data_IF_121027156118
#
_entry.id   IF_121027156118
#
_cell.length_a   1.000
_cell.length_b   1.000
_cell.length_c   1.000
_cell.angle_alpha   90.00
_cell.angle_beta   90.00
_cell.angle_gamma   90.00
#
_symmetry.space_group_name_H-M   'P 1'
#
loop_
_entity.id
_entity.type
_entity.pdbx_description
1 polymer ?
#
# COMPACT_ATOMS: atom_id res chain seq x y z
N UNK A 1 51.23 11.85 31.00
CA UNK A 1 50.52 11.47 31.99
C UNK A 1 48.67 10.94 31.87
N UNK A 2 48.67 11.65 30.57
CA UNK A 2 47.10 11.39 30.23
C UNK A 2 46.82 10.79 28.82
N UNK A 3 47.96 9.83 28.27
CA UNK A 3 47.56 8.37 27.13
C UNK A 3 47.17 7.46 28.19
N UNK A 4 47.96 6.93 29.12
CA UNK A 4 47.85 5.85 29.99
C UNK A 4 46.17 5.37 31.11
N UNK A 5 46.11 6.77 31.45
CA UNK A 5 45.00 7.05 31.81
C UNK A 5 43.38 7.17 30.79
N UNK A 6 43.85 7.61 29.75
CA UNK A 6 42.47 6.93 28.65
C UNK A 6 42.64 5.49 28.20
N UNK A 7 44.06 5.11 27.77
CA UNK A 7 43.50 3.85 27.23
C UNK A 7 43.61 3.02 29.03
N UNK A 8 43.64 2.93 29.87
CA UNK A 8 42.92 2.44 31.19
C UNK A 8 41.36 2.50 31.52
N UNK A 9 40.59 3.85 30.82
CA UNK A 9 39.43 3.43 31.28
C UNK A 9 38.85 3.26 29.90
N UNK A 10 39.70 3.50 28.82
CA UNK A 10 39.07 2.56 27.52
C UNK A 10 39.27 0.99 27.85
N UNK A 11 40.21 0.45 28.52
CA UNK A 11 40.06 -1.03 28.89
C UNK A 11 39.30 -1.40 29.87
N UNK A 12 38.44 -0.36 30.75
CA UNK A 12 37.79 -0.50 32.03
C UNK A 12 35.92 -0.84 31.08
N UNK A 13 36.32 0.29 30.39
CA UNK A 13 34.65 0.06 29.71
C UNK A 13 34.45 -0.82 28.76
N UNK A 14 35.72 -1.85 27.84
CA UNK A 14 35.79 -2.90 27.17
C UNK A 14 34.86 -3.69 28.29
N UNK A 15 35.58 -3.80 29.11
CA UNK A 15 35.73 -5.16 30.64
C UNK A 15 33.66 -5.56 30.95
N UNK A 16 33.09 -4.34 31.00
CA UNK A 16 31.81 -3.97 31.62
C UNK A 16 30.41 -5.20 30.71
N UNK A 17 31.11 -4.88 29.46
CA UNK A 17 30.11 -5.25 28.10
C UNK A 17 30.34 -6.88 28.23
N UNK A 18 31.38 -7.90 28.57
CA UNK A 18 31.17 -8.81 28.57
C UNK A 18 30.34 -9.54 29.02
N UNK A 19 29.76 -9.34 30.72
CA UNK A 19 29.47 -10.33 31.45
C UNK A 19 27.82 -10.50 31.16
N UNK A 20 27.14 -9.63 30.28
CA UNK A 20 25.74 -9.39 29.78
C UNK A 20 25.59 -10.07 28.87
N UNK A 21 26.32 -10.54 27.72
CA UNK A 21 26.29 -11.59 26.72
C UNK A 21 26.31 -12.81 27.09
N UNK A 22 26.67 -13.23 28.25
CA UNK A 22 26.82 -14.70 28.80
C UNK A 22 25.60 -15.24 28.96
N UNK A 23 25.28 -14.62 30.13
CA UNK A 23 23.99 -14.49 30.54
C UNK A 23 22.78 -14.89 29.74
N UNK A 24 22.44 -13.97 28.68
CA UNK A 24 21.87 -14.15 27.63
C UNK A 24 21.73 -15.43 26.71
N UNK A 25 23.09 -15.81 26.55
CA UNK A 25 23.25 -17.19 25.89
C UNK A 25 23.34 -18.14 26.71
N UNK A 26 23.45 -18.31 27.78
CA UNK A 26 23.05 -19.57 28.70
C UNK A 26 21.45 -19.69 29.19
N UNK A 27 20.93 -18.72 29.04
CA UNK A 27 19.89 -18.52 28.69
C UNK A 27 18.79 -19.20 27.37
N UNK A 28 19.12 -18.79 26.66
CA UNK A 28 19.24 -18.99 25.41
C UNK A 28 19.17 -20.84 25.04
N UNK A 29 20.11 -20.80 25.41
CA UNK A 29 20.77 -22.52 24.84
C UNK A 29 20.12 -23.23 26.32
N UNK A 30 19.88 -22.86 27.17
CA UNK A 30 18.93 -23.78 28.28
C UNK A 30 17.57 -24.80 27.73
N UNK A 31 17.67 -25.47 28.77
CA UNK A 31 15.68 -25.77 28.51
C UNK A 31 14.95 -25.75 29.57
N UNK A 32 15.21 -24.41 30.24
CA UNK A 32 14.12 -23.95 31.58
C UNK A 32 13.46 -22.96 30.79
N UNK A 33 12.39 -23.78 30.04
CA UNK A 33 11.15 -22.71 29.40
C UNK A 33 10.64 -21.82 30.25
N UNK A 34 10.39 -22.13 31.58
CA UNK A 34 9.70 -20.39 32.14
C UNK A 34 10.81 -19.55 32.17
N UNK A 35 12.21 -19.95 32.95
CA UNK A 35 12.90 -19.08 32.86
C UNK A 35 13.09 -18.12 31.28
N UNK A 36 13.28 -18.88 30.02
CA UNK A 36 13.53 -18.10 28.76
C UNK A 36 12.34 -17.46 28.77
N UNK A 37 10.76 -17.58 29.31
CA UNK A 37 9.81 -16.91 28.93
C UNK A 37 9.84 -15.83 29.70
N UNK A 38 9.94 -15.45 31.29
CA UNK A 38 10.25 -14.46 31.66
C UNK A 38 11.64 -13.50 30.96
N UNK A 39 12.43 -14.07 30.50
CA UNK A 39 13.70 -13.37 29.96
C UNK A 39 12.94 -12.93 28.73
N UNK A 40 12.15 -13.19 27.91
CA UNK A 40 11.88 -13.00 26.52
C UNK A 40 10.40 -12.03 26.96
N UNK A 41 10.05 -11.95 27.97
CA UNK A 41 9.17 -10.67 28.35
C UNK A 41 9.96 -9.67 28.82
N UNK A 42 10.84 -9.84 29.49
CA UNK A 42 11.85 -8.34 29.95
C UNK A 42 12.40 -7.79 28.89
N UNK A 43 13.02 -8.55 27.84
CA UNK A 43 13.31 -8.18 26.76
C UNK A 43 12.38 -7.61 25.82
N UNK A 44 11.51 -8.22 26.18
CA UNK A 44 10.23 -7.44 25.15
C UNK A 44 9.85 -6.20 25.46
N UNK A 45 9.61 -5.87 26.74
CA UNK A 45 9.41 -5.03 27.32
C UNK A 45 10.56 -3.69 27.57
N UNK A 46 11.95 -4.01 27.08
CA UNK A 46 12.77 -3.25 26.73
C UNK A 46 12.90 -2.73 25.16
N UNK A 47 12.05 -3.37 24.56
CA UNK A 47 11.81 -3.40 22.97
C UNK A 47 13.12 -3.84 22.60
N UNK A 48 13.69 -4.78 22.91
CA UNK A 48 15.08 -5.79 22.57
C UNK A 48 14.35 -6.56 22.07
N UNK A 49 13.96 -6.49 20.60
CA UNK A 49 12.97 -7.52 19.98
C UNK A 49 13.61 -8.78 19.31
N UNK A 50 14.66 -8.02 19.03
CA UNK A 50 16.02 -9.14 18.23
C UNK A 50 16.40 -10.03 19.68
N UNK A 51 16.64 -9.93 20.55
CA UNK A 51 16.67 -10.97 21.50
C UNK A 51 15.89 -11.48 22.25
N UNK A 52 14.43 -10.92 22.43
CA UNK A 52 13.18 -11.61 22.56
C UNK A 52 12.39 -12.43 21.74
N UNK A 53 13.20 -12.47 20.34
CA UNK A 53 12.22 -13.36 19.18
C UNK A 53 12.79 -14.65 19.11
N UNK A 54 14.08 -14.93 19.25
CA UNK A 54 14.40 -15.98 19.21
C UNK A 54 14.16 -17.38 20.82
N UNK A 55 13.91 -16.72 21.36
CA UNK A 55 13.23 -17.10 23.17
C UNK A 55 11.69 -17.68 22.40
N UNK A 56 10.68 -15.97 22.18
CA UNK A 56 9.31 -16.83 21.72
C UNK A 56 9.27 -17.87 20.50
N UNK A 57 10.39 -17.68 19.37
CA UNK A 57 9.72 -18.84 18.47
C UNK A 57 10.11 -20.64 18.90
N UNK A 58 11.28 -20.02 19.99
CA UNK A 58 11.07 -21.72 20.68
C UNK A 58 10.16 -21.99 21.26
N UNK A 59 9.37 -21.29 22.55
CA UNK A 59 8.58 -21.05 23.34
C UNK A 59 7.04 -21.33 22.45
N UNK A 60 7.38 -20.56 21.30
CA UNK A 60 5.51 -21.04 20.57
C UNK A 60 5.44 -22.56 19.92
N UNK A 61 6.23 -23.41 19.61
CA UNK A 61 6.36 -25.07 19.77
C UNK A 61 6.09 -25.21 21.21
N UNK A 62 6.80 -25.34 21.79
CA UNK A 62 7.48 -25.81 23.40
C UNK A 62 6.34 -25.81 24.17
N UNK A 63 5.53 -24.61 23.83
CA UNK A 63 4.77 -24.08 25.41
C UNK A 63 3.22 -24.75 24.52
N UNK A 64 2.94 -25.10 23.43
CA UNK A 64 1.61 -25.34 22.56
C UNK A 64 0.74 -26.38 23.69
N UNK A 65 -0.65 -25.42 24.02
CA UNK A 65 -1.42 -26.39 24.99
C UNK A 65 -1.31 -26.01 26.34
N UNK A 66 -0.31 -24.68 26.70
CA UNK A 66 -0.79 -24.51 27.96
C UNK A 66 -1.44 -23.15 28.14
N UNK A 67 -1.33 -22.89 29.24
CA UNK A 67 -2.27 -21.68 29.44
C UNK A 67 -1.25 -20.02 29.51
N UNK A 68 -0.06 -20.73 29.45
CA UNK A 68 1.01 -19.40 28.85
C UNK A 68 1.07 -19.37 26.89
N UNK A 69 0.31 -20.33 26.73
CA UNK A 69 0.84 -20.66 24.62
C UNK A 69 -0.16 -19.25 23.87
N UNK A 70 -1.25 -18.71 24.43
CA UNK A 70 -1.55 -17.62 23.68
C UNK A 70 -0.82 -16.41 23.92
N UNK A 71 -0.41 -15.99 25.58
CA UNK A 71 0.36 -14.50 24.99
C UNK A 71 1.99 -14.67 25.29
N UNK A 72 2.36 -15.84 24.90
CA UNK A 72 3.67 -16.42 24.04
C UNK A 72 3.11 -16.27 22.68
N UNK A 73 2.54 -16.36 21.84
CA UNK A 73 2.03 -16.78 20.51
C UNK A 73 1.89 -14.80 19.94
N UNK A 74 1.12 -14.26 20.90
CA UNK A 74 0.65 -12.83 20.55
C UNK A 74 2.07 -12.01 20.80
N UNK A 75 3.08 -12.23 21.48
CA UNK A 75 4.32 -11.21 21.88
C UNK A 75 4.80 -11.89 20.29
N UNK A 76 5.15 -12.85 20.15
CA UNK A 76 6.03 -13.45 18.98
C UNK A 76 5.66 -12.91 17.38
N UNK A 77 3.94 -12.91 17.44
CA UNK A 77 3.40 -11.95 16.64
C UNK A 77 4.08 -10.55 16.76
N UNK A 78 3.96 -9.97 17.64
CA UNK A 78 3.99 -8.62 17.48
C UNK A 78 6.13 -8.35 17.41
N UNK A 79 6.82 -9.54 17.74
CA UNK A 79 7.99 -9.61 17.45
C UNK A 79 9.05 -9.53 16.13
N UNK A 80 7.72 -9.92 15.48
CA UNK A 80 7.89 -10.19 13.51
C UNK A 80 7.39 -8.52 13.39
N UNK A 81 6.45 -7.97 14.13
CA UNK A 81 5.99 -6.46 13.69
C UNK A 81 6.91 -5.75 13.77
N UNK A 82 7.17 -5.79 15.08
CA UNK A 82 8.51 -4.75 15.80
C UNK A 82 10.12 -5.04 15.21
N UNK A 83 10.24 -6.16 14.34
CA UNK A 83 11.84 -6.41 13.21
C UNK A 83 11.06 -5.75 11.45
N UNK A 84 10.27 -5.15 11.45
CA UNK A 84 9.56 -4.92 10.39
C UNK A 84 9.46 -6.20 9.35
N UNK A 85 9.31 -7.60 9.89
CA UNK A 85 8.77 -8.69 9.31
C UNK A 85 7.47 -8.63 9.17
N UNK A 86 7.00 -7.61 8.19
CA UNK A 86 5.81 -7.77 8.38
C UNK A 86 4.98 -8.47 7.09
N UNK A 87 5.16 -9.24 6.53
CA UNK A 87 5.30 -10.50 6.03
C UNK A 87 4.33 -11.22 6.97
N UNK A 88 5.82 -11.92 7.69
CA UNK A 88 5.06 -12.88 9.19
C UNK A 88 4.59 -12.76 9.66
N UNK A 89 4.47 -11.39 9.93
CA UNK A 89 4.04 -10.72 11.34
C UNK A 89 1.95 -10.86 11.01
N UNK A 90 1.91 -10.39 9.76
CA UNK A 90 0.37 -10.82 8.97
C UNK A 90 0.13 -12.14 9.11
N UNK A 91 0.94 -13.10 8.62
CA UNK A 91 0.52 -14.33 8.64
C UNK A 91 0.14 -14.88 10.31
N UNK A 92 1.35 -14.25 11.16
CA UNK A 92 1.14 -14.93 12.45
C UNK A 92 -0.24 -14.62 13.60
N UNK A 93 -0.51 -12.94 12.98
CA UNK A 93 -1.96 -12.45 13.20
C UNK A 93 -2.82 -12.96 13.05
N UNK A 94 -2.67 -13.50 12.09
CA UNK A 94 -4.11 -14.03 10.93
C UNK A 94 -4.20 -15.33 11.92
N UNK A 95 -3.27 -16.39 11.82
CA UNK A 95 -3.19 -17.44 12.79
C UNK A 95 -3.82 -17.26 14.04
N UNK A 96 -3.07 -16.59 14.40
CA UNK A 96 -3.30 -15.86 16.17
C UNK A 96 -4.88 -15.74 16.14
N UNK A 97 -5.42 -15.34 15.41
CA UNK A 97 -7.15 -14.96 15.84
C UNK A 97 -7.70 -16.19 15.30
N UNK A 98 -7.55 -16.82 14.62
CA UNK A 98 -7.99 -18.10 14.58
C UNK A 98 -7.88 -19.47 15.09
N UNK A 99 -6.92 -18.89 15.73
CA UNK A 99 -6.52 -19.95 16.90
C UNK A 99 -7.03 -19.91 18.47
N UNK A 100 -7.07 -18.60 18.45
CA UNK A 100 -8.10 -17.97 19.99
C UNK A 100 -8.99 -16.94 19.64
N UNK A 101 -10.10 -17.52 18.83
CA UNK A 101 -11.14 -16.77 18.22
C UNK A 101 -11.88 -16.15 19.40
N UNK A 102 -11.16 -16.69 21.19
CA UNK A 102 -12.33 -16.12 22.07
C UNK A 102 -11.17 -15.36 23.14
N UNK A 103 -10.29 -14.90 22.29
CA UNK A 103 -9.04 -13.94 23.32
C UNK A 103 -9.41 -12.78 22.97
N UNK A 104 -9.30 -11.81 24.45
CA UNK A 104 -9.84 -10.70 24.12
C UNK A 104 -8.38 -9.72 23.08
N UNK A 105 -8.15 -10.29 22.88
CA UNK A 105 -6.58 -9.98 21.91
C UNK A 105 -6.57 -10.19 20.17
N UNK A 106 -8.07 -11.61 20.02
CA UNK A 106 -8.36 -11.45 18.87
C UNK A 106 -8.94 -10.09 17.89
N UNK A 107 -8.97 -9.67 18.32
CA UNK A 107 -9.94 -8.44 17.81
C UNK A 107 -8.58 -7.33 16.85
N UNK A 108 -7.91 -7.46 18.00
CA UNK A 108 -6.59 -6.55 18.12
C UNK A 108 -5.74 -7.62 16.52
N UNK A 109 -5.32 -8.63 16.91
CA UNK A 109 -4.89 -9.14 15.86
C UNK A 109 -5.24 -9.61 14.90
N UNK A 110 -7.16 -9.66 14.84
CA UNK A 110 -7.15 -9.22 13.26
C UNK A 110 -7.19 -8.05 12.58
N UNK A 111 -6.84 -7.22 13.22
CA UNK A 111 -6.56 -5.52 12.78
C UNK A 111 -5.14 -5.64 12.04
N UNK A 112 -4.43 -6.31 13.31
CA UNK A 112 -3.22 -6.27 12.87
C UNK A 112 -2.47 -7.03 11.56
N UNK A 113 -3.74 -7.87 11.31
CA UNK A 113 -3.25 -8.20 9.69
C UNK A 113 -3.13 -7.33 8.63
N UNK A 114 -4.74 -6.38 8.51
CA UNK A 114 -4.61 -5.35 7.83
C UNK A 114 -3.90 -4.16 7.81
N UNK A 115 -2.97 -3.92 9.05
CA UNK A 115 -2.25 -3.02 9.43
C UNK A 115 -0.75 -3.36 8.98
N UNK A 116 -0.19 -4.70 9.00
CA UNK A 116 0.64 -4.97 8.49
C UNK A 116 0.68 -4.55 6.81
N UNK A 117 -0.57 -5.74 6.06
CA UNK A 117 -0.17 -4.90 4.80
C UNK A 117 -0.28 -3.33 4.10
N UNK A 118 -1.23 -2.72 5.31
CA UNK A 118 -0.97 -1.07 5.14
C UNK A 118 0.53 -0.59 5.36
N UNK A 119 1.08 -0.84 6.32
CA UNK A 119 2.35 -0.51 5.89
C UNK A 119 3.79 -1.06 4.74
N UNK A 120 3.20 -2.36 4.63
CA UNK A 120 3.96 -3.06 3.49
C UNK A 120 3.12 -2.13 2.12
N UNK A 121 2.75 -1.16 2.40
CA UNK A 121 2.05 -0.87 0.88
C UNK A 121 2.84 0.32 0.60
N UNK A 122 3.64 0.19 -0.57
CA UNK A 122 4.82 1.34 -1.20
C UNK A 122 4.01 1.96 -1.94
N UNK A 123 5.28 3.09 -2.20
CA UNK A 123 4.73 4.32 -3.56
C UNK A 123 3.67 4.09 -4.43
N UNK A 124 3.20 4.39 -5.23
CA UNK A 124 2.04 4.59 -5.89
C UNK A 124 2.49 3.91 -7.07
N UNK A 125 3.83 4.52 -7.65
CA UNK A 125 4.58 4.09 -8.68
C UNK A 125 4.81 2.57 -8.89
N UNK A 126 4.61 2.07 -6.99
CA UNK A 126 5.32 0.37 -7.21
C UNK A 126 4.41 -0.31 -7.74
N UNK A 127 4.55 -1.79 -7.43
CA UNK A 127 3.30 -2.94 -7.16
C UNK A 127 2.29 -2.64 -6.12
N UNK A 128 1.21 -2.18 -6.33
CA UNK A 128 0.18 -1.96 -5.57
C UNK A 128 -0.57 -3.43 -4.96
N UNK A 129 0.35 -4.57 -4.75
CA UNK A 129 -0.50 -5.87 -4.48
C UNK A 129 -0.90 -5.77 -2.80
N UNK A 130 0.15 -5.08 -2.14
CA UNK A 130 -0.34 -4.71 -0.28
C UNK A 130 -1.65 -4.33 -0.27
N UNK A 131 -1.04 -2.90 -1.49
CA UNK A 131 -2.33 -1.54 -0.83
C UNK A 131 -3.75 -2.24 -1.25
N UNK A 132 -3.85 -3.33 -2.25
CA UNK A 132 -5.20 -3.93 -2.55
C UNK A 132 -5.21 -5.07 -1.45
N UNK A 133 -4.50 -5.62 -0.36
CA UNK A 133 -4.90 -6.29 0.18
C UNK A 133 -4.84 -6.01 1.36
N UNK A 134 -4.85 -5.00 1.92
CA UNK A 134 -4.62 -4.18 3.34
C UNK A 134 -6.52 -3.39 3.24
N UNK A 135 -6.31 -3.22 1.86
CA UNK A 135 -7.93 -2.63 1.73
C UNK A 135 -9.08 -3.69 1.89
N UNK A 136 -8.50 -5.08 1.21
CA UNK A 136 -9.49 -6.31 1.56
C UNK A 136 -9.17 -6.90 2.91
N UNK A 137 -8.34 -7.01 3.78
CA UNK A 137 -8.24 -7.29 4.86
C UNK A 137 -8.90 -6.27 5.81
N UNK A 138 -8.82 -5.32 5.73
CA UNK A 138 -9.80 -3.77 6.44
C UNK A 138 -11.03 -3.85 6.18
N UNK A 139 -11.45 -4.64 5.30
CA UNK A 139 -13.20 -4.50 4.70
C UNK A 139 -13.75 -6.09 5.77
N UNK A 140 -12.81 -6.88 5.51
CA UNK A 140 -13.20 -8.12 6.09
C UNK A 140 -13.10 -8.22 7.34
N UNK A 141 -12.24 -7.28 8.48
CA UNK A 141 -12.19 -6.67 9.79
C UNK A 141 -13.67 -5.88 10.22
N UNK A 142 -13.98 -4.85 9.46
CA UNK A 142 -14.56 -3.88 9.37
C UNK A 142 -16.08 -5.21 9.38
N UNK A 143 -16.36 -6.09 8.84
CA UNK A 143 -17.41 -6.90 8.72
C UNK A 143 -17.32 -7.97 8.98
N UNK A 144 -15.87 -8.19 10.18
CA UNK A 144 -16.08 -9.28 11.47
C UNK A 144 -16.82 -8.32 12.73
N UNK A 145 -15.99 -7.05 13.01
CA UNK A 145 -16.12 -6.38 14.30
C UNK A 145 -16.71 -4.88 13.67
N UNK A 146 -17.95 -4.73 13.62
CA UNK A 146 -18.86 -3.76 13.06
C UNK A 146 -18.74 -2.63 14.20
N UNK A 147 -18.82 -2.55 15.83
CA UNK A 147 -18.46 -2.19 16.62
C UNK A 147 -17.01 -1.94 17.19
N UNK A 148 -16.31 -2.46 16.78
CA UNK A 148 -14.78 -2.10 17.27
C UNK A 148 -14.34 -0.27 16.69
N UNK A 149 -13.26 -0.15 18.12
CA UNK A 149 -12.66 1.56 17.96
C UNK A 149 -12.01 1.21 16.82
N UNK A 150 -11.39 0.08 15.99
CA UNK A 150 -10.12 0.35 15.05
C UNK A 150 -11.07 0.63 13.63
N UNK A 151 -12.69 0.49 13.62
CA UNK A 151 -13.42 0.94 12.29
C UNK A 151 -13.16 1.99 11.92
N UNK A 152 -12.82 2.68 12.80
CA UNK A 152 -13.00 4.58 12.23
C UNK A 152 -11.20 4.65 11.33
N UNK A 153 -10.05 4.04 11.98
CA UNK A 153 -9.30 4.06 11.09
C UNK A 153 -8.75 3.06 10.03
N UNK A 154 -9.77 2.22 10.41
CA UNK A 154 -9.82 1.01 9.15
C UNK A 154 -10.39 2.03 7.83
N UNK A 155 -11.25 2.50 7.79
CA UNK A 155 -11.95 3.25 7.19
C UNK A 155 -11.02 4.71 6.47
N UNK A 156 -10.33 5.37 7.83
CA UNK A 156 -9.34 6.22 7.15
C UNK A 156 -7.96 6.17 6.08
N UNK A 157 -7.68 4.79 6.64
CA UNK A 157 -6.50 3.66 5.81
C UNK A 157 -7.08 3.41 4.26
N UNK A 158 -8.23 2.87 4.12
CA UNK A 158 -8.55 2.90 3.36
C UNK A 158 -8.78 4.11 2.45
N UNK A 159 -8.86 4.95 2.79
CA UNK A 159 -9.28 6.65 1.41
C UNK A 159 -8.04 6.74 1.26
N UNK A 160 -7.04 6.80 2.61
CA UNK A 160 -5.87 6.68 1.93
C UNK A 160 -5.26 6.04 0.88
N UNK A 161 -5.50 4.88 0.85
CA UNK A 161 -4.59 4.36 -0.03
C UNK A 161 -5.67 3.69 -1.51
N UNK A 162 -6.77 4.37 -1.16
CA UNK A 162 -7.82 4.32 -2.59
C UNK A 162 -7.20 6.08 -3.53
N UNK A 163 -6.83 6.81 -2.99
CA UNK A 163 -6.43 7.93 -3.06
C UNK A 163 -5.03 7.53 -3.71
N UNK A 164 -4.32 6.84 -3.36
CA UNK A 164 -2.97 5.96 -3.53
C UNK A 164 -3.42 5.51 -5.18
N UNK A 165 -4.00 4.73 -5.06
CA UNK A 165 -4.34 3.71 -6.41
C UNK A 165 -4.86 4.84 -7.33
N UNK A 166 -6.20 5.38 -7.14
CA UNK A 166 -6.38 7.12 -8.11
C UNK A 166 -5.14 7.42 -8.83
N UNK A 167 -4.04 8.14 -7.42
CA UNK A 167 -2.80 8.74 -8.41
C UNK A 167 -2.19 7.63 -9.56
N UNK A 168 -1.92 6.40 -8.88
CA UNK A 168 -1.80 5.72 -9.73
C UNK A 168 -2.31 5.15 -10.99
N UNK A 169 -3.27 4.83 -11.47
CA UNK A 169 -4.26 4.70 -12.36
C UNK A 169 -4.60 5.85 -13.41
N UNK A 170 -4.20 6.92 -12.64
CA UNK A 170 -4.25 8.48 -13.50
C UNK A 170 -3.01 9.01 -14.40
N UNK A 171 -1.81 8.46 -13.35
CA UNK A 171 -0.47 8.71 -13.59
C UNK A 171 0.44 7.31 -14.96
N UNK A 172 -0.41 6.54 -14.76
CA UNK A 172 0.05 5.36 -15.36
C UNK A 172 -0.60 5.39 -17.04
N UNK A 173 -2.35 6.42 -17.19
CA UNK A 173 -2.76 6.84 -17.89
C UNK A 173 -2.04 7.67 -18.60
N UNK A 174 -1.94 8.95 -18.18
CA UNK A 174 -0.97 10.05 -18.63
C UNK A 174 0.19 9.49 -19.28
N UNK A 175 0.99 8.80 -18.64
CA UNK A 175 2.24 8.11 -19.12
C UNK A 175 2.03 7.55 -20.84
N UNK A 176 0.80 6.78 -21.39
CA UNK A 176 0.44 6.39 -22.82
C UNK A 176 0.75 7.29 -23.27
N UNK A 177 0.22 8.88 -22.94
CA UNK A 177 0.06 10.19 -23.81
C UNK A 177 1.02 10.31 -23.53
N UNK A 178 1.68 10.73 -22.86
CA UNK A 178 3.54 11.24 -22.80
C UNK A 178 4.11 10.34 -24.16
N UNK A 179 4.10 9.19 -24.19
CA UNK A 179 4.71 8.22 -24.97
C UNK A 179 4.14 8.25 -26.24
N UNK A 180 2.90 8.72 -26.84
CA UNK A 180 2.53 9.24 -28.29
C UNK A 180 1.84 7.34 -28.40
N UNK A 181 1.53 6.79 -27.65
CA UNK A 181 0.39 5.74 -27.54
C UNK A 181 -0.84 6.25 -27.42
N UNK A 182 -1.75 7.04 -28.12
CA UNK A 182 -2.61 7.94 -27.79
C UNK A 182 -3.81 6.92 -27.77
N UNK A 183 -4.02 5.75 -28.34
CA UNK A 183 -5.00 5.18 -28.00
C UNK A 183 -4.86 3.79 -26.55
N UNK A 184 -3.56 3.39 -26.46
CA UNK A 184 -3.35 2.97 -24.98
C UNK A 184 -4.18 4.62 -24.11
N UNK A 185 -3.54 5.37 -24.31
CA UNK A 185 -4.07 6.21 -23.49
C UNK A 185 -5.91 6.72 -22.95
N UNK A 186 -6.66 6.82 -24.53
CA UNK A 186 -7.83 7.28 -24.34
C UNK A 186 -8.44 5.68 -23.73
N UNK A 187 -7.70 4.41 -23.81
CA UNK A 187 -8.39 3.77 -23.24
C UNK A 187 -8.50 3.44 -21.44
N UNK A 188 -7.13 3.43 -21.31
CA UNK A 188 -6.55 3.70 -19.66
C UNK A 188 -7.14 4.82 -19.05
N UNK A 189 -7.19 5.83 -19.58
CA UNK A 189 -8.11 6.96 -19.33
C UNK A 189 -9.18 6.77 -18.65
N UNK A 190 -10.57 5.83 -20.11
CA UNK A 190 -11.26 5.80 -19.38
C UNK A 190 -12.02 4.53 -18.47
N UNK A 191 -10.35 3.85 -18.37
CA UNK A 191 -10.71 3.06 -17.29
C UNK A 191 -10.70 3.60 -15.89
N UNK A 192 -9.73 4.57 -15.37
CA UNK A 192 -9.63 5.83 -14.28
C UNK A 192 -11.00 5.78 -13.96
N UNK A 193 -11.54 6.70 -14.80
CA UNK A 193 -13.16 7.57 -14.48
C UNK A 193 -13.72 6.49 -14.63
N UNK A 194 -13.93 5.51 -15.00
CA UNK A 194 -14.62 3.91 -14.75
C UNK A 194 -14.44 3.62 -12.99
N UNK A 195 -13.49 3.46 -12.93
CA UNK A 195 -12.82 2.93 -11.66
C UNK A 195 -12.47 3.34 -10.27
N UNK A 196 -12.83 5.55 -10.74
CA UNK A 196 -12.57 6.24 -9.55
C UNK A 196 -14.16 7.31 -10.15
N UNK A 197 -14.90 6.94 -9.98
CA UNK A 197 -16.03 8.05 -11.08
C UNK A 197 -16.21 9.10 -10.04
N UNK A 198 -15.59 9.03 -8.34
CA UNK A 198 -15.04 10.97 -8.02
C UNK A 198 -14.06 11.39 -7.82
N UNK A 199 -13.31 10.99 -8.83
CA UNK A 199 -11.76 11.92 -8.93
C UNK A 199 -11.90 13.26 -9.36
N UNK A 200 -10.94 13.63 -8.60
CA UNK A 200 -10.38 15.05 -8.63
C UNK A 200 -9.91 15.34 -9.93
N UNK A 201 -9.19 14.23 -10.67
CA UNK A 201 -8.76 14.24 -11.99
C UNK A 201 -9.52 14.57 -13.38
N UNK A 202 -10.42 14.45 -13.05
CA UNK A 202 -11.81 14.51 -13.76
C UNK A 202 -11.60 15.31 -15.46
N UNK A 203 -11.52 16.78 -15.13
CA UNK A 203 -10.72 17.73 -15.72
C UNK A 203 -9.77 17.26 -16.66
N UNK A 204 -8.87 16.83 -16.15
CA UNK A 204 -7.42 16.72 -16.41
C UNK A 204 -7.53 15.62 -17.65
N UNK A 205 -8.27 14.66 -16.86
CA UNK A 205 -8.51 13.04 -17.77
C UNK A 205 -9.06 13.59 -19.28
N UNK A 206 -10.44 13.97 -18.86
CA UNK A 206 -11.43 14.26 -20.24
C UNK A 206 -10.62 14.90 -21.18
N UNK A 207 -10.02 16.15 -20.30
CA UNK A 207 -8.78 16.56 -21.84
C UNK A 207 -7.99 15.75 -22.45
N UNK A 208 -7.00 15.33 -21.56
CA UNK A 208 -6.28 13.91 -22.13
C UNK A 208 -6.95 13.08 -23.22
N UNK A 209 -8.13 12.90 -22.79
CA UNK A 209 -8.94 12.30 -23.78
C UNK A 209 -9.57 12.73 -25.35
N UNK A 210 -9.77 14.03 -24.99
CA UNK A 210 -9.89 14.73 -26.42
C UNK A 210 -8.29 15.19 -26.44
N UNK A 211 -7.48 15.32 -26.39
CA UNK A 211 -5.96 15.60 -27.10
C UNK A 211 -5.45 14.15 -27.76
N UNK A 212 -5.63 12.97 -26.79
CA UNK A 212 -5.64 11.65 -27.34
C UNK A 212 -6.06 11.57 -28.51
N UNK A 213 -7.27 11.49 -28.92
CA UNK A 213 -8.40 11.16 -29.77
C UNK A 213 -8.06 12.00 -31.17
N UNK A 214 -7.63 13.24 -31.28
CA UNK A 214 -7.02 14.44 -32.23
C UNK A 214 -5.72 14.02 -32.69
N UNK A 215 -4.88 13.61 -31.97
CA UNK A 215 -3.00 13.48 -32.31
C UNK A 215 -3.57 12.67 -32.69
N UNK A 216 -4.20 11.14 -32.36
CA UNK A 216 -4.66 9.75 -33.08
C UNK A 216 -5.36 9.59 -34.34
N UNK A 217 -6.22 10.80 -34.77
CA UNK A 217 -6.68 10.95 -36.03
C UNK A 217 -5.62 11.85 -36.78
N UNK A 218 -4.72 12.71 -36.40
CA UNK A 218 -3.66 13.11 -36.83
C UNK A 218 -2.82 12.22 -37.90
N UNK A 219 -2.43 11.47 -36.62
CA UNK A 219 -1.73 10.48 -37.11
C UNK A 219 -1.77 8.67 -37.95
N UNK A 220 -3.71 9.24 -38.40
CA UNK A 220 -4.14 7.83 -39.16
C UNK A 220 -3.64 8.33 -40.15
N UNK A 221 -4.67 7.41 -41.12
CA UNK A 221 -4.37 6.63 -42.82
C UNK A 221 -5.81 7.54 -42.89
N UNK A 222 -5.97 7.97 -43.87
CA UNK A 222 -7.03 8.43 -44.61
C UNK A 222 -8.32 7.78 -44.14
N UNK A 223 -8.27 6.40 -44.75
CA UNK A 223 -9.46 5.74 -44.44
C UNK A 223 -10.03 5.70 -43.13
N UNK A 224 -9.33 6.16 -42.39
CA UNK A 224 -9.34 6.52 -40.49
C UNK A 224 -9.73 7.30 -39.92
N UNK A 225 -9.50 8.24 -40.57
CA UNK A 225 -9.42 9.72 -40.15
C UNK A 225 -11.06 9.97 -39.86
N UNK A 226 -12.09 9.94 -40.86
CA UNK A 226 -13.46 10.68 -40.08
C UNK A 226 -13.78 9.74 -39.31
N UNK A 227 -13.84 8.64 -39.35
CA UNK A 227 -14.45 8.12 -37.52
C UNK A 227 -13.05 8.38 -36.42
N UNK A 228 -12.20 9.02 -36.79
CA UNK A 228 -11.71 9.71 -35.38
C UNK A 228 -11.65 10.83 -34.74
N UNK A 229 -11.75 11.75 -36.14
CA UNK A 229 -12.26 13.36 -36.13
C UNK A 229 -13.82 13.04 -35.27
N UNK A 230 -14.43 12.14 -35.86
CA UNK A 230 -15.89 12.17 -35.23
C UNK A 230 -15.86 11.69 -33.35
N UNK A 231 -15.14 10.45 -33.17
CA UNK A 231 -14.36 10.56 -32.00
C UNK A 231 -13.58 11.72 -31.21
N UNK A 232 -13.04 12.74 -31.65
CA UNK A 232 -12.76 13.46 -31.22
C UNK A 232 -13.54 14.93 -30.64
N UNK A 233 -14.71 15.04 -31.93
CA UNK A 233 -15.85 16.06 -31.53
C UNK A 233 -16.51 15.45 -30.52
N UNK A 234 -16.75 14.04 -30.40
CA UNK A 234 -17.30 13.54 -28.75
C UNK A 234 -17.14 13.39 -27.77
N UNK A 235 -15.32 13.26 -28.21
CA UNK A 235 -14.89 13.49 -26.65
C UNK A 235 -14.57 15.54 -26.66
N UNK A 236 -15.06 15.82 -26.79
CA UNK A 236 -14.98 17.20 -26.48
C UNK A 236 -16.51 18.00 -26.02
N UNK A 237 -17.32 17.05 -26.70
CA UNK A 237 -18.85 17.67 -26.08
C UNK A 237 -18.71 16.97 -24.37
N UNK A 238 -18.29 16.05 -24.32
CA UNK A 238 -18.17 15.19 -23.06
C UNK A 238 -17.22 16.07 -22.37
N UNK A 239 -16.50 16.46 -22.68
CA UNK A 239 -15.28 17.86 -21.77
C UNK A 239 -16.15 18.78 -21.66
N UNK A 240 -16.54 19.24 -22.24
CA UNK A 240 -17.40 20.88 -22.74
C UNK A 240 -18.59 20.95 -21.28
N UNK A 241 -19.15 19.72 -21.56
CA UNK A 241 -20.84 19.84 -21.11
C UNK A 241 -20.26 19.59 -19.52
N UNK A 242 -19.19 19.12 -18.63
CA UNK A 242 -18.56 19.54 -17.42
C UNK A 242 -17.70 20.47 -17.26
N UNK A 243 -17.00 21.19 -18.01
CA UNK A 243 -15.85 22.04 -17.78
C UNK A 243 -15.88 23.15 -18.70
N UNK A 244 -17.34 23.71 -18.85
CA UNK A 244 -17.56 24.72 -19.92
C UNK A 244 -16.42 26.04 -19.72
N UNK A 245 -16.49 26.60 -18.68
CA UNK A 245 -15.25 27.24 -17.89
C UNK A 245 -13.86 27.00 -17.23
N UNK A 246 -13.67 25.75 -17.15
CA UNK A 246 -12.65 25.11 -17.29
C UNK A 246 -11.36 25.83 -17.43
N UNK A 247 -10.09 25.59 -17.19
CA UNK A 247 -8.81 26.33 -17.55
C UNK A 247 -8.39 25.48 -18.99
N UNK A 248 -8.97 24.46 -19.71
CA UNK A 248 -8.44 24.03 -20.46
C UNK A 248 -9.61 24.23 -21.88
N UNK A 249 -10.45 24.98 -21.85
CA UNK A 249 -11.97 25.11 -22.15
C UNK A 249 -11.37 25.34 -23.33
N UNK A 250 -10.26 26.59 -23.75
CA UNK A 250 -10.36 27.18 -24.71
C UNK A 250 -9.46 26.72 -25.47
N UNK A 251 -8.48 25.70 -24.80
CA UNK A 251 -7.50 24.74 -25.77
C UNK A 251 -8.85 23.66 -26.27
N UNK A 252 -9.70 23.12 -25.74
CA UNK A 252 -10.79 22.00 -26.33
C UNK A 252 -11.60 22.88 -27.26
N UNK A 253 -12.00 23.74 -27.19
CA UNK A 253 -12.45 24.73 -28.13
C UNK A 253 -11.82 24.51 -29.44
N UNK A 254 -10.69 25.11 -29.57
CA UNK A 254 -9.31 24.90 -30.65
C UNK A 254 -9.62 23.76 -31.45
N UNK A 255 -9.09 22.48 -30.47
CA UNK A 255 -9.06 21.31 -31.34
C UNK A 255 -10.07 20.52 -31.76
N UNK A 256 -11.36 20.85 -31.09
CA UNK A 256 -12.92 20.68 -31.70
C UNK A 256 -12.73 21.23 -33.15
N UNK A 257 -12.63 22.40 -33.47
CA UNK A 257 -12.78 23.55 -34.62
C UNK A 257 -12.18 22.98 -36.01
N UNK A 258 -10.64 22.56 -34.88
CA UNK A 258 -9.82 21.82 -36.54
C UNK A 258 -9.99 20.13 -36.43
N UNK A 259 -10.93 20.05 -35.95
CA UNK A 259 -11.32 18.38 -36.43
C UNK A 259 -12.79 18.33 -36.47
N UNK A 260 -13.36 19.50 -36.65
CA UNK A 260 -14.79 19.43 -36.99
C UNK A 260 -14.72 20.10 -38.64
N UNK A 261 -13.57 20.89 -39.18
CA UNK A 261 -13.09 21.07 -40.30
C UNK A 261 -11.93 19.82 -41.33
N UNK A 262 -11.34 19.08 -40.33
CA UNK A 262 -10.77 17.96 -41.14
C UNK A 262 -11.98 16.86 -40.97
N UNK A 263 -12.72 16.81 -40.38
CA UNK A 263 -13.94 15.26 -40.71
C UNK A 263 -14.98 15.95 -41.51
N UNK A 264 -14.53 17.20 -42.26
CA UNK A 264 -15.43 17.34 -43.43
C UNK A 264 -15.27 17.48 -44.95
N UNK A 265 -13.37 17.34 -44.54
CA UNK A 265 -12.41 16.73 -45.61
C UNK A 265 -12.34 15.31 -46.26
N UNK A 266 -12.56 14.22 -44.92
CA UNK A 266 -12.53 13.02 -44.82
C UNK A 266 -13.63 11.98 -44.88
N UNK A 267 -14.95 13.14 -44.72
CA UNK A 267 -16.33 12.78 -44.90
C UNK A 267 -16.74 11.71 -46.25
N UNK A 268 -17.57 10.38 -46.11
CA UNK A 268 -17.13 9.86 -46.94
C UNK A 268 -18.88 10.65 -47.95
N UNK A 269 -18.85 10.57 -49.48
CA UNK A 269 -19.66 11.72 -49.99
C UNK A 269 -20.59 10.33 -50.16
N UNK A 270 -21.63 10.29 -49.54
CA UNK A 270 -22.80 9.74 -50.16
C UNK A 270 -23.46 9.73 -51.38
#
# INVERSE_FOLDING_TARGET
MSYRKCVIAFLLITAMVFPACNNYQKVLKGSDYDLKYQKALELYKKKDYTRAFPLLEELVSVKRGTAAAEDIYYYYCYCHYYLDDLVSSSYHFQQFAKTYPNSSKAEEAAYMVAYCYYLGSPEYSLDQTNSLKAIEEMQVFINQYPTSEYVAKCNELIDQLRIKLELKSVETSLLYFKTMDYKAAIIALKNSLKDFPNTKYREQILFTILKSNYLLAENSVDSKKSERYKNTMDAYYAFIDKFANGKDAREAEQIFEKARASYSLYKPVN
#
